data_IF_306896778635
#
_entry.id   IF_306896778635
#
_cell.length_a   1.000
_cell.length_b   1.000
_cell.length_c   1.000
_cell.angle_alpha   90.00
_cell.angle_beta   90.00
_cell.angle_gamma   90.00
#
_symmetry.space_group_name_H-M   'P 1'
#
loop_
_entity.id
_entity.type
_entity.pdbx_description
1 polymer ?
2 polymer ?
3 polymer ?
4 water ?
#
# COMPACT_ATOMS: atom_id res chain seq x y z
N UNK A 1 9.45 1.43 1.86
CA UNK A 1 10.05 2.13 3.02
C UNK A 1 9.60 1.52 4.34
N UNK A 2 10.57 1.26 5.23
CA UNK A 2 10.26 0.89 6.60
C UNK A 2 10.39 2.19 7.43
N UNK A 3 9.27 2.65 8.01
CA UNK A 3 9.29 3.83 8.86
C UNK A 3 9.91 3.54 10.22
N UNK A 4 10.61 4.54 10.76
CA UNK A 4 10.91 4.64 12.19
C UNK A 4 9.61 4.89 12.94
N UNK A 5 9.53 4.41 14.19
CA UNK A 5 8.37 4.63 15.04
C UNK A 5 8.00 6.13 15.14
N UNK A 6 8.95 6.95 15.60
CA UNK A 6 8.69 8.41 15.73
C UNK A 6 8.49 9.10 14.41
N UNK A 7 9.26 8.68 13.39
CA UNK A 7 9.08 9.18 12.05
C UNK A 7 7.63 8.98 11.58
N UNK A 8 7.10 7.77 11.79
CA UNK A 8 5.72 7.50 11.37
C UNK A 8 4.70 8.30 12.21
N UNK A 9 4.96 8.41 13.50
CA UNK A 9 4.09 9.18 14.34
C UNK A 9 3.97 10.62 13.86
N UNK A 10 5.10 11.22 13.45
CA UNK A 10 5.12 12.61 13.01
C UNK A 10 4.32 12.72 11.74
N UNK A 11 4.46 11.73 10.84
CA UNK A 11 3.78 11.80 9.53
C UNK A 11 2.29 11.60 9.70
N UNK A 12 1.90 10.69 10.59
CA UNK A 12 0.48 10.44 10.86
C UNK A 12 -0.17 11.66 11.52
N UNK A 13 0.58 12.31 12.40
CA UNK A 13 0.04 13.51 13.07
C UNK A 13 -0.09 14.63 12.01
N UNK A 14 0.88 14.70 11.11
CA UNK A 14 0.86 15.72 10.05
C UNK A 14 -0.40 15.51 9.18
N UNK A 15 -0.79 14.25 8.99
CA UNK A 15 -1.96 13.92 8.16
C UNK A 15 -3.29 13.83 8.91
N UNK A 16 -3.32 14.29 10.14
CA UNK A 16 -4.60 14.49 10.80
C UNK A 16 -5.12 13.29 11.58
N UNK A 17 -4.25 12.31 11.86
CA UNK A 17 -4.73 11.11 12.63
C UNK A 17 -4.84 11.24 14.13
N UNK A 18 -4.13 12.19 14.74
CA UNK A 18 -4.20 12.30 16.21
C UNK A 18 -5.59 12.69 16.67
N UNK A 19 -6.21 11.82 17.45
CA UNK A 19 -7.60 11.96 17.93
C UNK A 19 -8.67 11.92 16.83
N UNK A 20 -8.30 11.44 15.63
CA UNK A 20 -9.24 11.32 14.51
C UNK A 20 -10.30 10.30 14.93
N UNK A 21 -11.57 10.70 14.85
CA UNK A 21 -12.62 9.79 15.35
C UNK A 21 -12.36 9.35 16.81
N UNK A 22 -11.65 10.19 17.54
CA UNK A 22 -11.38 10.00 18.98
C UNK A 22 -10.25 9.05 19.31
N UNK A 23 -9.52 8.57 18.29
CA UNK A 23 -8.40 7.65 18.55
C UNK A 23 -7.09 8.42 18.60
N UNK A 24 -6.50 8.48 19.80
CA UNK A 24 -5.20 9.10 20.00
C UNK A 24 -4.12 8.54 19.06
N UNK A 25 -3.12 9.38 18.76
CA UNK A 25 -2.04 9.04 17.81
C UNK A 25 -1.40 7.65 18.04
N UNK A 26 -1.21 7.29 19.32
CA UNK A 26 -0.64 5.97 19.70
C UNK A 26 -1.39 4.77 19.17
N UNK A 27 -2.72 4.85 19.10
CA UNK A 27 -3.54 3.84 18.39
C UNK A 27 -3.12 3.59 16.94
N UNK A 28 -2.83 4.67 16.23
CA UNK A 28 -2.47 4.56 14.82
C UNK A 28 -1.11 4.03 14.59
N UNK A 29 -0.15 4.52 15.37
CA UNK A 29 1.20 3.96 15.33
C UNK A 29 1.24 2.51 15.67
N UNK A 30 0.59 2.15 16.77
CA UNK A 30 0.44 0.76 17.15
C UNK A 30 -0.20 -0.12 16.07
N UNK A 31 -1.32 0.32 15.50
CA UNK A 31 -1.94 -0.44 14.41
C UNK A 31 -0.94 -0.69 13.24
N UNK A 32 -0.16 0.32 12.85
CA UNK A 32 0.83 0.11 11.78
C UNK A 32 1.95 -0.84 12.18
N UNK A 33 2.38 -0.76 13.42
CA UNK A 33 3.36 -1.69 13.91
C UNK A 33 2.86 -3.14 13.71
N UNK A 34 1.65 -3.49 14.17
CA UNK A 34 1.24 -4.90 14.15
C UNK A 34 0.54 -5.36 12.87
N UNK A 35 0.15 -4.40 12.04
CA UNK A 35 -0.35 -4.72 10.70
C UNK A 35 0.81 -5.06 9.70
N UNK A 36 1.79 -4.15 9.66
CA UNK A 36 2.85 -4.16 8.61
C UNK A 36 4.27 -4.06 9.09
N UNK A 37 4.47 -3.97 10.41
CA UNK A 37 5.79 -3.68 10.99
C UNK A 37 6.38 -2.44 10.38
N UNK A 38 5.50 -1.47 10.18
CA UNK A 38 5.86 -0.17 9.65
C UNK A 38 6.33 -0.13 8.16
N UNK A 39 6.03 -1.16 7.39
CA UNK A 39 6.58 -1.31 6.03
C UNK A 39 5.53 -0.87 5.05
N UNK A 40 5.79 0.21 4.30
CA UNK A 40 4.83 0.71 3.32
C UNK A 40 4.53 -0.27 2.15
N UNK A 41 5.40 -1.26 1.96
CA UNK A 41 5.28 -2.17 0.83
C UNK A 41 4.65 -3.49 1.16
N UNK A 42 4.23 -3.69 2.42
CA UNK A 42 3.66 -4.96 2.85
C UNK A 42 2.43 -5.31 1.98
N UNK A 43 2.41 -6.57 1.54
CA UNK A 43 1.35 -7.04 0.65
C UNK A 43 1.11 -8.44 1.07
N UNK A 44 -0.12 -8.73 1.53
CA UNK A 44 -0.44 -10.10 1.96
C UNK A 44 -1.75 -10.62 1.38
N UNK A 45 -1.62 -11.68 0.58
CA UNK A 45 -2.79 -12.33 -0.04
C UNK A 45 -3.57 -13.22 0.88
N UNK A 46 -4.89 -13.24 0.71
CA UNK A 46 -5.78 -14.00 1.59
C UNK A 46 -6.39 -15.15 0.84
N UNK A 47 -6.81 -16.20 1.55
CA UNK A 47 -7.51 -17.28 0.84
C UNK A 47 -8.85 -16.92 0.15
N UNK A 48 -9.51 -15.82 0.54
CA UNK A 48 -10.72 -15.39 -0.18
C UNK A 48 -10.43 -14.69 -1.53
N UNK A 49 -9.18 -14.71 -1.97
CA UNK A 49 -8.78 -13.97 -3.18
C UNK A 49 -8.59 -12.46 -3.09
N UNK A 50 -8.81 -11.87 -1.92
CA UNK A 50 -8.51 -10.45 -1.68
C UNK A 50 -7.06 -10.35 -1.19
N UNK A 51 -6.57 -9.13 -1.02
CA UNK A 51 -5.20 -8.93 -0.55
C UNK A 51 -5.22 -7.71 0.35
N UNK A 52 -4.35 -7.71 1.36
CA UNK A 52 -4.10 -6.52 2.21
C UNK A 52 -2.87 -5.73 1.78
N UNK A 53 -3.03 -4.42 1.66
CA UNK A 53 -2.01 -3.54 1.09
C UNK A 53 -1.51 -2.49 2.06
N UNK A 54 -0.19 -2.29 2.03
CA UNK A 54 0.49 -1.19 2.70
C UNK A 54 0.60 -1.18 4.22
N UNK A 55 0.97 -0.01 4.70
CA UNK A 55 1.36 0.22 6.11
C UNK A 55 0.23 -0.12 7.11
N UNK A 56 -1.02 0.05 6.67
CA UNK A 56 -2.16 -0.35 7.48
C UNK A 56 -2.94 -1.56 6.94
N UNK A 57 -2.35 -2.30 5.98
CA UNK A 57 -2.93 -3.53 5.46
C UNK A 57 -4.41 -3.50 5.12
N UNK A 58 -4.76 -2.51 4.28
CA UNK A 58 -6.12 -2.28 3.82
C UNK A 58 -6.55 -3.29 2.74
N UNK A 59 -7.75 -3.82 2.90
CA UNK A 59 -8.14 -4.98 2.14
C UNK A 59 -8.92 -4.66 0.84
N UNK A 60 -8.68 -5.44 -0.21
CA UNK A 60 -9.20 -5.18 -1.54
C UNK A 60 -10.67 -5.60 -1.76
N UNK A 61 -11.32 -6.27 -0.81
CA UNK A 61 -12.72 -6.63 -1.00
C UNK A 61 -13.61 -5.38 -0.92
N UNK A 62 -13.49 -4.62 0.17
CA UNK A 62 -14.28 -3.39 0.30
C UNK A 62 -13.61 -2.10 -0.18
N UNK A 63 -12.28 -1.99 -0.04
CA UNK A 63 -11.70 -0.65 0.06
C UNK A 63 -10.99 -0.12 -1.15
N UNK A 64 -10.31 -0.98 -1.91
CA UNK A 64 -9.50 -0.47 -3.03
C UNK A 64 -9.63 -1.54 -4.12
N UNK A 65 -9.23 -1.16 -5.30
CA UNK A 65 -9.35 -1.98 -6.49
C UNK A 65 -7.99 -2.46 -6.92
N UNK A 66 -7.79 -3.78 -6.82
CA UNK A 66 -6.56 -4.45 -7.36
C UNK A 66 -6.75 -5.20 -8.68
N UNK A 67 -7.97 -5.11 -9.26
CA UNK A 67 -8.28 -5.84 -10.51
C UNK A 67 -8.48 -7.34 -10.46
N UNK A 68 -8.25 -7.98 -9.30
CA UNK A 68 -8.24 -9.44 -9.26
C UNK A 68 -9.07 -10.02 -8.13
N UNK A 69 -9.85 -9.15 -7.48
CA UNK A 69 -10.65 -9.50 -6.31
C UNK A 69 -12.15 -9.55 -6.72
N UNK A 70 -12.70 -10.76 -6.87
CA UNK A 70 -14.02 -10.81 -7.47
C UNK A 70 -15.09 -10.32 -6.50
N UNK A 71 -16.11 -9.66 -7.07
CA UNK A 71 -17.19 -9.05 -6.29
C UNK A 71 -16.72 -8.08 -5.24
N UNK A 72 -15.87 -7.16 -5.66
CA UNK A 72 -15.24 -6.26 -4.78
C UNK A 72 -15.87 -4.89 -4.90
N UNK A 73 -15.74 -4.14 -3.82
CA UNK A 73 -16.03 -2.75 -3.89
C UNK A 73 -14.65 -2.04 -3.85
N UNK A 74 -14.75 -0.75 -4.10
CA UNK A 74 -13.65 0.16 -4.11
C UNK A 74 -14.09 1.45 -3.38
N UNK A 75 -14.42 1.32 -2.12
CA UNK A 75 -15.00 2.46 -1.40
C UNK A 75 -14.00 3.59 -1.11
N UNK A 76 -12.68 3.32 -1.12
CA UNK A 76 -11.71 4.45 -1.01
C UNK A 76 -11.45 5.08 -2.38
N UNK A 77 -12.03 4.47 -3.41
CA UNK A 77 -11.93 4.92 -4.78
C UNK A 77 -10.49 5.12 -5.28
N UNK A 78 -9.69 4.06 -5.19
CA UNK A 78 -8.26 4.15 -5.55
C UNK A 78 -7.80 2.72 -5.93
N UNK A 79 -6.80 2.64 -6.82
CA UNK A 79 -6.14 1.32 -6.98
C UNK A 79 -5.40 0.96 -5.66
N UNK A 80 -5.42 -0.32 -5.30
CA UNK A 80 -4.73 -0.76 -4.10
C UNK A 80 -3.26 -0.40 -4.15
N UNK A 81 -2.66 -0.45 -5.34
CA UNK A 81 -1.26 0.03 -5.47
C UNK A 81 -1.01 1.46 -4.94
N UNK A 82 -2.05 2.29 -4.88
CA UNK A 82 -1.91 3.61 -4.26
C UNK A 82 -1.47 3.51 -2.79
N UNK A 83 -1.83 2.39 -2.13
CA UNK A 83 -1.53 2.19 -0.73
C UNK A 83 -0.11 1.70 -0.47
N UNK A 84 0.68 1.53 -1.54
CA UNK A 84 2.05 0.99 -1.47
C UNK A 84 3.15 2.01 -1.64
N UNK A 85 2.70 3.27 -1.68
CA UNK A 85 3.55 4.44 -1.74
C UNK A 85 4.45 4.61 -0.52
N UNK A 86 5.57 5.28 -0.70
CA UNK A 86 6.49 5.53 0.40
C UNK A 86 5.97 6.66 1.32
N UNK A 87 5.12 7.54 0.81
CA UNK A 87 4.47 8.50 1.71
C UNK A 87 3.09 7.95 2.03
N UNK A 88 2.53 8.35 3.17
CA UNK A 88 1.37 7.63 3.67
C UNK A 88 0.04 8.29 3.34
N UNK A 89 0.04 9.30 2.45
CA UNK A 89 -1.16 10.08 2.22
C UNK A 89 -2.38 9.21 1.85
N UNK A 90 -2.24 8.39 0.82
CA UNK A 90 -3.35 7.56 0.34
C UNK A 90 -3.81 6.55 1.43
N UNK A 91 -2.88 5.94 2.17
CA UNK A 91 -3.29 5.00 3.24
C UNK A 91 -4.04 5.76 4.32
N UNK A 92 -3.63 7.00 4.60
CA UNK A 92 -4.29 7.79 5.68
C UNK A 92 -5.73 8.21 5.26
N UNK A 93 -5.88 8.64 4.02
CA UNK A 93 -7.19 9.09 3.53
C UNK A 93 -8.18 7.96 3.46
N UNK A 94 -7.69 6.78 3.05
CA UNK A 94 -8.50 5.58 3.08
C UNK A 94 -8.85 5.12 4.49
N UNK A 95 -7.86 5.09 5.39
CA UNK A 95 -8.02 4.79 6.80
C UNK A 95 -9.11 5.67 7.43
N UNK A 96 -9.20 6.92 7.05
CA UNK A 96 -10.24 7.78 7.62
C UNK A 96 -11.67 7.33 7.21
N UNK A 97 -11.80 6.74 6.03
CA UNK A 97 -13.09 6.23 5.57
C UNK A 97 -13.43 5.00 6.36
N UNK A 98 -12.41 4.15 6.52
CA UNK A 98 -12.64 2.87 7.18
C UNK A 98 -13.03 3.02 8.67
N UNK A 99 -12.28 3.88 9.37
CA UNK A 99 -12.48 4.04 10.81
C UNK A 99 -13.80 4.81 11.09
N UNK A 100 -14.30 5.51 10.08
CA UNK A 100 -15.57 6.23 10.18
C UNK A 100 -16.78 5.42 9.72
N UNK A 101 -16.59 4.17 9.29
CA UNK A 101 -17.65 3.37 8.66
C UNK A 101 -18.55 2.55 9.61
N UNK A 102 -18.35 2.70 10.92
CA UNK A 102 -19.21 2.07 11.93
C UNK A 102 -18.59 1.15 12.99
N UNK A 103 -17.39 0.65 12.74
CA UNK A 103 -16.79 -0.24 13.74
C UNK A 103 -15.49 0.33 14.27
N UNK A 104 -15.27 1.63 14.01
CA UNK A 104 -14.07 2.34 14.46
C UNK A 104 -12.83 1.53 14.08
N UNK A 105 -11.82 1.51 14.95
CA UNK A 105 -10.56 0.92 14.56
C UNK A 105 -10.61 -0.62 14.59
N UNK A 106 -11.77 -1.17 15.03
CA UNK A 106 -11.98 -2.62 14.96
C UNK A 106 -11.90 -3.19 13.54
N UNK A 107 -11.99 -2.32 12.54
CA UNK A 107 -11.69 -2.79 11.18
C UNK A 107 -10.30 -3.44 11.01
N UNK A 108 -9.35 -3.12 11.91
CA UNK A 108 -7.96 -3.59 11.76
C UNK A 108 -7.79 -4.66 12.79
N UNK A 109 -7.70 -5.88 12.27
CA UNK A 109 -7.64 -7.08 13.11
C UNK A 109 -6.41 -7.00 14.03
N UNK A 110 -5.28 -6.47 13.55
CA UNK A 110 -4.05 -6.42 14.41
C UNK A 110 -4.22 -5.35 15.47
N UNK A 111 -4.89 -4.26 15.14
CA UNK A 111 -5.23 -3.28 16.20
C UNK A 111 -6.12 -3.89 17.30
N UNK A 112 -7.19 -4.59 16.90
CA UNK A 112 -8.06 -5.28 17.86
C UNK A 112 -7.25 -6.19 18.74
N UNK A 113 -6.34 -6.96 18.11
CA UNK A 113 -5.66 -8.02 18.79
C UNK A 113 -4.45 -7.56 19.61
N UNK A 114 -3.80 -6.47 19.19
CA UNK A 114 -2.52 -6.09 19.81
C UNK A 114 -2.48 -4.72 20.42
N UNK A 115 -3.46 -3.88 20.07
CA UNK A 115 -3.42 -2.52 20.53
C UNK A 115 -4.57 -2.11 21.46
N UNK A 116 -5.78 -2.50 21.08
CA UNK A 116 -6.96 -2.14 21.84
C UNK A 116 -6.77 -2.55 23.27
N UNK A 117 -7.03 -1.59 24.15
CA UNK A 117 -6.92 -1.84 25.59
C UNK A 117 -5.52 -2.05 26.14
N UNK A 118 -4.53 -1.59 25.40
CA UNK A 118 -3.13 -1.58 25.89
C UNK A 118 -2.75 -0.08 26.04
N UNK A 119 -1.57 0.17 26.62
CA UNK A 119 -1.11 1.54 26.82
C UNK A 119 -0.49 2.02 25.54
N UNK A 120 -1.36 2.50 24.66
CA UNK A 120 -0.93 2.83 23.33
C UNK A 120 -0.11 4.13 23.28
N UNK A 121 -0.19 4.95 24.33
CA UNK A 121 0.70 6.14 24.46
C UNK A 121 2.20 5.74 24.37
N UNK A 122 2.55 4.53 24.80
CA UNK A 122 3.93 3.96 24.68
C UNK A 122 4.50 4.19 23.26
N UNK A 123 3.61 4.13 22.27
CA UNK A 123 4.06 4.15 20.88
C UNK A 123 4.47 5.52 20.46
N UNK A 124 4.11 6.53 21.25
CA UNK A 124 4.58 7.88 20.96
C UNK A 124 5.55 8.50 21.99
N UNK A 125 5.89 7.75 23.04
CA UNK A 125 6.83 8.29 24.06
C UNK A 125 8.21 8.51 23.43
N UNK A 126 8.87 9.62 23.82
CA UNK A 126 10.16 9.91 23.24
C UNK A 126 10.15 10.59 21.87
N UNK A 127 8.98 10.72 21.21
CA UNK A 127 8.95 11.38 19.87
C UNK A 127 8.71 12.85 19.96
N UNK A 128 9.45 13.61 19.14
CA UNK A 128 9.17 15.05 19.03
C UNK A 128 8.03 15.26 18.05
N UNK A 129 6.92 15.78 18.55
CA UNK A 129 5.64 15.83 17.84
C UNK A 129 4.92 17.14 18.05
N UNK B 2 18.42 9.74 -4.51
CA UNK B 2 17.17 9.60 -5.25
C UNK B 2 17.19 8.40 -6.21
N UNK B 3 16.76 8.67 -7.43
CA UNK B 3 16.78 7.72 -8.53
C UNK B 3 18.21 7.40 -9.02
N UNK B 4 19.19 8.24 -8.68
CA UNK B 4 20.58 8.14 -9.18
C UNK B 4 21.53 7.32 -8.33
N UNK B 5 20.99 6.77 -7.25
CA UNK B 5 21.73 5.95 -6.27
C UNK B 5 22.25 4.67 -6.91
N UNK B 6 23.21 4.02 -6.22
CA UNK B 6 23.81 2.79 -6.70
C UNK B 6 22.91 1.55 -6.57
N UNK B 7 21.92 1.62 -5.68
CA UNK B 7 21.15 0.44 -5.31
C UNK B 7 20.00 0.28 -6.31
N UNK B 8 19.28 -0.82 -6.22
CA UNK B 8 18.22 -1.02 -7.19
C UNK B 8 16.89 -0.37 -6.81
N UNK B 9 16.86 0.41 -5.73
CA UNK B 9 15.68 1.21 -5.38
C UNK B 9 14.55 0.25 -5.07
N UNK B 10 13.33 0.62 -5.47
CA UNK B 10 12.16 -0.20 -5.19
C UNK B 10 12.07 -1.33 -6.24
N UNK B 11 11.93 -2.56 -5.78
CA UNK B 11 11.94 -3.73 -6.70
C UNK B 11 10.69 -4.54 -6.53
N UNK B 12 10.37 -5.27 -7.57
CA UNK B 12 9.17 -6.13 -7.57
C UNK B 12 9.40 -7.40 -8.40
N UNK B 13 8.57 -8.41 -8.18
CA UNK B 13 8.60 -9.57 -9.07
C UNK B 13 7.33 -9.58 -9.91
N UNK B 14 7.47 -9.93 -11.19
CA UNK B 14 6.29 -10.07 -12.06
C UNK B 14 5.41 -11.26 -11.69
N UNK B 15 4.11 -11.00 -11.54
CA UNK B 15 3.21 -12.12 -11.18
C UNK B 15 2.57 -12.71 -12.45
N UNK B 16 2.44 -11.90 -13.50
CA UNK B 16 1.73 -12.31 -14.71
C UNK B 16 2.48 -11.73 -15.90
N UNK B 17 2.31 -12.34 -17.09
CA UNK B 17 2.78 -11.70 -18.33
C UNK B 17 2.18 -10.30 -18.48
N UNK B 18 2.95 -9.35 -19.02
CA UNK B 18 2.41 -8.10 -19.51
C UNK B 18 3.10 -7.74 -20.83
N UNK B 19 2.28 -7.43 -21.86
CA UNK B 19 2.74 -6.97 -23.17
C UNK B 19 2.59 -5.47 -23.24
N UNK B 20 3.71 -4.79 -23.44
CA UNK B 20 3.68 -3.35 -23.60
C UNK B 20 2.65 -2.95 -24.67
N UNK B 21 1.89 -1.92 -24.40
CA UNK B 21 0.81 -1.51 -25.29
C UNK B 21 0.90 -0.01 -25.68
N UNK B 22 2.09 0.56 -25.56
CA UNK B 22 2.29 1.98 -25.79
C UNK B 22 3.80 2.13 -25.93
N UNK B 23 4.21 3.18 -26.63
CA UNK B 23 5.60 3.42 -26.94
C UNK B 23 6.43 3.54 -25.66
N UNK B 24 5.78 3.93 -24.55
CA UNK B 24 6.49 4.22 -23.30
C UNK B 24 6.39 3.11 -22.25
N UNK B 25 5.98 1.91 -22.69
CA UNK B 25 5.74 0.80 -21.78
C UNK B 25 6.82 -0.30 -21.85
N UNK B 26 6.87 -1.12 -20.82
CA UNK B 26 7.69 -2.32 -20.82
C UNK B 26 6.89 -3.63 -20.82
N UNK B 27 7.54 -4.70 -21.24
CA UNK B 27 6.98 -6.06 -21.14
C UNK B 27 7.69 -6.88 -20.11
N UNK B 28 7.03 -7.88 -19.53
CA UNK B 28 7.76 -8.80 -18.73
C UNK B 28 7.05 -10.17 -18.72
N UNK B 29 7.76 -11.16 -18.21
CA UNK B 29 7.24 -12.51 -18.04
C UNK B 29 7.15 -12.76 -16.52
N UNK B 30 6.26 -13.65 -16.12
CA UNK B 30 6.23 -14.00 -14.70
C UNK B 30 7.60 -14.39 -14.15
N UNK B 31 7.85 -13.97 -12.89
CA UNK B 31 9.12 -14.13 -12.17
C UNK B 31 10.28 -13.22 -12.60
N UNK B 32 10.10 -12.40 -13.66
CA UNK B 32 11.10 -11.38 -14.00
C UNK B 32 11.12 -10.38 -12.82
N UNK B 33 12.28 -9.78 -12.55
CA UNK B 33 12.43 -8.72 -11.55
C UNK B 33 12.39 -7.38 -12.21
N UNK B 34 11.63 -6.47 -11.63
CA UNK B 34 11.56 -5.05 -12.07
C UNK B 34 12.27 -4.27 -11.02
N UNK B 35 13.17 -3.37 -11.43
CA UNK B 35 13.97 -2.61 -10.45
C UNK B 35 13.75 -1.11 -10.64
N UNK B 36 14.24 -0.30 -9.70
CA UNK B 36 14.26 1.18 -9.83
C UNK B 36 12.88 1.77 -10.13
N UNK B 37 11.96 1.28 -9.36
CA UNK B 37 10.54 1.63 -9.58
C UNK B 37 10.28 3.05 -9.13
N UNK B 38 9.58 3.77 -10.01
CA UNK B 38 9.08 5.11 -9.73
C UNK B 38 7.54 5.06 -9.68
N UNK B 39 6.95 5.39 -8.52
CA UNK B 39 5.49 5.37 -8.42
C UNK B 39 4.90 6.72 -8.88
N UNK B 40 4.94 6.92 -10.19
CA UNK B 40 4.57 8.18 -10.85
C UNK B 40 3.07 8.42 -10.80
N UNK B 41 2.31 7.32 -10.72
CA UNK B 41 0.85 7.33 -10.73
C UNK B 41 0.47 6.21 -9.77
N UNK B 42 -0.74 6.27 -9.21
CA UNK B 42 -1.17 5.29 -8.22
C UNK B 42 -1.30 3.89 -8.86
N UNK B 43 -1.65 3.83 -10.14
CA UNK B 43 -1.97 2.57 -10.84
C UNK B 43 -0.92 2.00 -11.80
N UNK B 44 -0.13 2.91 -12.41
CA UNK B 44 0.93 2.56 -13.35
C UNK B 44 2.21 3.16 -12.87
N UNK B 45 3.28 2.39 -12.96
CA UNK B 45 4.55 2.75 -12.36
C UNK B 45 5.56 2.67 -13.48
N UNK B 46 6.70 3.35 -13.32
CA UNK B 46 7.85 3.12 -14.20
C UNK B 46 8.89 2.26 -13.51
N UNK B 47 9.67 1.55 -14.31
CA UNK B 47 10.75 0.76 -13.76
C UNK B 47 11.63 0.19 -14.86
N UNK B 48 12.58 -0.64 -14.46
CA UNK B 48 13.56 -1.19 -15.38
C UNK B 48 13.40 -2.70 -15.33
N UNK B 49 13.18 -3.33 -16.48
CA UNK B 49 13.07 -4.79 -16.47
C UNK B 49 13.86 -5.33 -17.66
N UNK B 50 14.92 -6.09 -17.34
CA UNK B 50 15.73 -6.76 -18.36
C UNK B 50 16.22 -5.73 -19.39
N UNK B 51 16.68 -4.55 -18.94
CA UNK B 51 17.44 -3.65 -19.81
C UNK B 51 16.52 -2.68 -20.48
N UNK B 52 15.22 -2.81 -20.15
CA UNK B 52 14.19 -1.96 -20.72
C UNK B 52 13.54 -1.05 -19.63
N UNK B 53 13.46 0.26 -19.89
CA UNK B 53 12.86 1.23 -18.97
C UNK B 53 11.50 1.75 -19.45
N UNK B 54 10.54 1.82 -18.56
CA UNK B 54 9.23 2.35 -18.93
C UNK B 54 8.07 1.94 -18.05
N UNK B 55 6.87 2.19 -18.57
CA UNK B 55 5.64 2.11 -17.79
C UNK B 55 5.03 0.69 -17.78
N UNK B 56 4.40 0.33 -16.66
CA UNK B 56 3.74 -0.99 -16.47
C UNK B 56 2.64 -0.91 -15.42
N UNK B 57 1.64 -1.81 -15.55
CA UNK B 57 0.59 -1.78 -14.50
C UNK B 57 1.08 -2.29 -13.15
N UNK B 58 0.92 -1.49 -12.10
CA UNK B 58 1.43 -1.89 -10.76
C UNK B 58 0.86 -3.16 -10.19
N UNK B 59 -0.36 -3.50 -10.58
CA UNK B 59 -1.03 -4.66 -9.98
C UNK B 59 -0.66 -5.99 -10.68
N UNK B 60 0.27 -5.91 -11.63
CA UNK B 60 0.87 -7.10 -12.28
C UNK B 60 2.18 -7.55 -11.62
N UNK B 61 2.63 -6.76 -10.65
CA UNK B 61 3.82 -7.11 -9.86
C UNK B 61 3.57 -7.23 -8.35
N UNK B 62 4.49 -7.91 -7.67
CA UNK B 62 4.49 -7.88 -6.25
C UNK B 62 5.80 -7.28 -5.69
N UNK B 63 5.70 -6.18 -4.95
CA UNK B 63 6.93 -5.60 -4.32
C UNK B 63 7.66 -6.62 -3.48
N UNK B 64 8.98 -6.63 -3.58
CA UNK B 64 9.83 -7.53 -2.80
C UNK B 64 10.34 -6.70 -1.63
N UNK B 65 9.99 -7.00 -0.38
CA UNK B 65 8.95 -7.92 0.09
C UNK B 65 8.06 -7.11 1.09
N UNK C 1 -9.13 -20.94 -8.92
CA UNK C 1 -7.72 -21.09 -8.43
C UNK C 1 -6.95 -19.76 -8.46
N UNK C 2 -6.83 -19.09 -9.63
CA UNK C 2 -6.10 -17.83 -9.63
C UNK C 2 -6.57 -16.82 -10.72
N UNK C 3 -6.61 -15.53 -10.38
CA UNK C 3 -7.12 -14.49 -11.31
C UNK C 3 -6.03 -13.58 -11.89
N UNK C 4 -5.92 -13.54 -13.21
CA UNK C 4 -5.17 -12.47 -13.85
C UNK C 4 -5.96 -11.16 -13.77
N UNK C 5 -5.32 -10.06 -13.31
CA UNK C 5 -6.15 -8.84 -13.06
C UNK C 5 -6.56 -8.01 -14.27
N UNK C 6 -7.69 -7.33 -14.13
CA UNK C 6 -8.02 -6.20 -14.96
C UNK C 6 -6.92 -5.15 -14.80
N UNK C 7 -6.62 -4.47 -15.89
CA UNK C 7 -5.62 -3.39 -15.87
C UNK C 7 -6.18 -2.21 -15.07
N UNK C 8 -5.30 -1.54 -14.31
CA UNK C 8 -5.76 -0.36 -13.55
C UNK C 8 -6.13 0.75 -14.54
N UNK C 9 -6.93 1.71 -14.07
CA UNK C 9 -7.29 2.82 -14.89
C UNK C 9 -6.05 3.57 -15.43
N UNK C 10 -6.17 4.08 -16.65
CA UNK C 10 -5.15 4.91 -17.25
C UNK C 10 -4.70 6.00 -16.29
N UNK C 11 -3.40 6.33 -16.27
CA UNK C 11 -2.89 7.36 -15.35
C UNK C 11 -3.79 8.62 -15.26
N UNK C 12 -4.03 9.04 -14.00
CA UNK C 12 -4.73 10.29 -13.67
C UNK C 12 -4.08 11.54 -14.34
N UNK C 13 -4.90 12.39 -14.96
CA UNK C 13 -4.43 13.59 -15.68
C UNK C 13 -3.22 13.30 -16.61
#
# INVERSE_FOLDING_TARGET
KVFGRCELAAAMKRHGLDNYRGYSLGNWVCAAKFESNFNTQATNRNTDGSTDYGILQINSRWWCNDGRTPGSRNLCNIPCSALLSSDITASVNCAKKIVSDGNGMNAWVAWRNRCKGTDVQAWIRGCRL
GPLGSSDLGITAIALYDYQAAGDDEISFDPDDIITNIEMIDDGWWRGVCKGRYGLFPANYVELRQ
SSVVPYLPRLPILPSKT
#
